data_IF_266848265173
#
_entry.id   IF_266848265173
#
_cell.length_a   1.000
_cell.length_b   1.000
_cell.length_c   1.000
_cell.angle_alpha   90.00
_cell.angle_beta   90.00
_cell.angle_gamma   90.00
#
_symmetry.space_group_name_H-M   'P 1'
#
loop_
_entity.id
_entity.type
_entity.pdbx_description
1 polymer ?
#
# COMPACT_ATOMS: atom_id res chain seq x y z
N UNK A 1 15.26 10.00 6.29
CA UNK A 1 14.32 8.74 6.84
C UNK A 1 13.49 8.03 5.69
N UNK A 2 13.80 6.72 5.85
CA UNK A 2 13.05 5.63 4.61
C UNK A 2 11.82 5.18 4.82
N UNK A 3 10.79 5.43 4.33
CA UNK A 3 9.73 5.40 4.80
C UNK A 3 9.10 3.69 4.86
N UNK A 4 8.58 3.00 5.28
CA UNK A 4 8.43 1.71 5.40
C UNK A 4 6.76 0.93 4.58
N UNK A 5 6.06 1.81 3.72
CA UNK A 5 4.74 2.01 3.12
C UNK A 5 4.96 0.57 2.07
N UNK A 6 6.52 0.24 1.11
CA UNK A 6 6.72 -0.72 0.47
C UNK A 6 5.92 -2.08 1.32
N UNK A 7 6.72 -2.12 2.49
CA UNK A 7 6.57 -3.93 3.47
C UNK A 7 5.42 -3.42 4.16
N UNK A 8 4.57 -2.58 4.22
CA UNK A 8 3.07 -2.09 4.95
C UNK A 8 2.44 -2.72 3.98
N UNK A 9 2.05 -2.15 3.00
CA UNK A 9 0.80 -2.60 1.81
C UNK A 9 1.17 -3.44 0.88
N UNK A 10 1.77 -4.42 1.18
CA UNK A 10 2.62 -6.10 1.14
C UNK A 10 2.16 -6.66 1.89
N UNK A 11 2.19 -6.37 3.28
CA UNK A 11 1.85 -7.23 4.04
C UNK A 11 0.31 -7.22 4.27
N UNK A 12 0.00 -6.11 4.34
CA UNK A 12 -1.81 -5.65 4.38
C UNK A 12 -2.45 -6.43 3.50
N UNK A 13 -2.09 -6.24 2.07
CA UNK A 13 -2.41 -7.15 1.16
C UNK A 13 -2.57 -8.80 1.11
N UNK A 14 -1.37 -9.37 1.71
CA UNK A 14 -1.31 -10.75 1.86
C UNK A 14 -1.97 -11.06 3.09
N UNK A 15 -2.61 -10.58 4.53
CA UNK A 15 -3.23 -10.43 5.17
C UNK A 15 -4.23 -10.49 4.99
N UNK A 16 -4.81 -9.43 3.79
CA UNK A 16 -6.59 -9.65 3.67
C UNK A 16 -6.50 -10.78 2.06
N UNK A 17 -5.34 -11.77 1.90
CA UNK A 17 -5.75 -12.98 0.73
C UNK A 17 -5.99 -12.46 -0.30
N UNK A 18 -4.89 -11.09 -0.79
CA UNK A 18 -5.67 -10.55 -1.63
C UNK A 18 -4.46 -10.60 -2.77
N UNK A 19 -4.40 -10.52 -4.09
CA UNK A 19 -3.48 -10.51 -4.78
C UNK A 19 -2.70 -8.90 -5.67
N UNK A 20 -1.57 -8.92 -6.19
CA UNK A 20 -1.71 -7.86 -6.40
C UNK A 20 -2.14 -7.19 -7.43
N UNK A 21 -3.00 -7.90 -8.47
CA UNK A 21 -3.73 -7.78 -9.76
C UNK A 21 -5.28 -6.63 -9.09
N UNK A 22 -5.45 -7.54 -7.33
CA UNK A 22 -7.08 -7.15 -6.86
C UNK A 22 -6.45 -5.49 -6.50
N UNK A 23 -5.70 -5.67 -5.76
CA UNK A 23 -5.29 -4.26 -5.25
C UNK A 23 -4.99 -3.19 -6.55
N UNK A 24 -4.59 -3.27 -7.41
CA UNK A 24 -4.20 -2.96 -8.66
C UNK A 24 -5.41 -1.70 -9.09
N UNK A 25 -6.39 -3.20 -9.54
CA UNK A 25 -7.66 -2.84 -10.19
C UNK A 25 -8.24 -1.70 -9.26
N UNK A 26 -8.51 -2.11 -7.77
CA UNK A 26 -8.74 -1.27 -6.47
C UNK A 26 -8.30 0.00 -7.12
N UNK A 27 -7.19 0.27 -6.95
CA UNK A 27 -6.04 1.75 -7.10
C UNK A 27 -6.88 2.25 -8.50
N UNK A 28 -7.37 1.77 -9.32
CA UNK A 28 -7.07 2.05 -11.07
C UNK A 28 -5.75 2.39 -11.92
N UNK A 29 -4.86 1.58 -11.15
CA UNK A 29 -3.60 1.43 -11.66
C UNK A 29 -3.30 -0.38 -12.31
N UNK A 30 -2.02 0.16 -13.09
CA UNK A 30 -2.06 -1.97 -13.51
C UNK A 30 -1.28 -2.52 -12.31
N UNK A 31 -1.31 -4.01 -12.61
CA UNK A 31 -0.38 -4.48 -11.54
C UNK A 31 0.89 -4.38 -11.68
N UNK A 32 1.84 -3.93 -12.50
CA UNK A 32 3.11 -3.55 -12.74
C UNK A 32 3.15 -2.95 -12.11
N UNK A 33 2.69 -1.40 -12.56
CA UNK A 33 2.80 -0.71 -11.38
C UNK A 33 2.95 -0.85 -10.21
N UNK A 34 1.79 -0.99 -9.87
CA UNK A 34 1.37 -1.38 -7.95
C UNK A 34 2.38 -2.47 -7.61
N UNK A 35 3.05 -3.36 -8.23
CA UNK A 35 3.75 -4.53 -7.91
C UNK A 35 5.67 -3.65 -7.66
N UNK A 36 5.93 -2.38 -8.52
CA UNK A 36 6.62 -1.17 -8.17
C UNK A 36 6.49 -0.49 -6.83
N UNK A 37 5.48 -0.46 -6.54
CA UNK A 37 4.90 0.60 -5.19
C UNK A 37 5.25 -0.56 -4.05
N UNK A 38 5.11 -2.16 -4.45
CA UNK A 38 5.60 -2.73 -2.89
C UNK A 38 7.31 -3.21 -3.24
N UNK A 39 7.65 -3.05 -4.38
CA UNK A 39 9.25 -2.96 -4.27
C UNK A 39 10.21 -1.38 -3.80
N UNK A 40 9.54 -0.71 -3.66
CA UNK A 40 9.65 0.68 -3.68
C UNK A 40 10.43 0.99 -4.47
N UNK A 41 10.40 0.51 -5.62
CA UNK A 41 11.00 1.25 -7.17
C UNK A 41 10.20 2.56 -8.02
N UNK A 42 9.06 2.34 -7.10
CA UNK A 42 8.45 3.61 -7.63
C UNK A 42 7.62 4.10 -6.30
N UNK A 43 7.82 5.36 -6.22
CA UNK A 43 6.82 6.32 -5.32
C UNK A 43 5.30 6.23 -4.96
N UNK A 44 4.55 5.74 -3.96
CA UNK A 44 3.15 5.31 -3.85
C UNK A 44 2.76 7.25 -4.22
N UNK A 45 1.99 7.46 -4.98
CA UNK A 45 0.94 8.77 -4.72
C UNK A 45 0.11 8.80 -3.50
N UNK A 46 0.07 10.06 -3.23
CA UNK A 46 -0.85 10.46 -1.88
C UNK A 46 -2.15 9.97 -2.26
N UNK A 47 -3.02 10.11 -3.03
CA UNK A 47 -3.69 9.13 -3.09
C UNK A 47 -4.47 7.96 -3.34
N UNK A 48 -2.98 7.29 -3.49
CA UNK A 48 -3.26 5.97 -3.46
C UNK A 48 -2.95 5.41 -1.85
N UNK A 49 -2.35 6.51 -1.46
CA UNK A 49 -2.11 6.00 -0.24
C UNK A 49 -3.30 6.29 0.80
N UNK A 50 -3.74 7.06 0.32
CA UNK A 50 -5.12 7.82 1.03
C UNK A 50 -6.39 6.71 0.91
N UNK A 51 -5.92 6.27 -0.17
CA UNK A 51 -7.00 5.14 -0.59
C UNK A 51 -7.10 3.83 -0.23
N UNK A 52 -5.76 2.98 0.23
CA UNK A 52 -5.12 1.64 0.58
C UNK A 52 -5.53 2.09 2.38
N UNK A 53 -5.63 3.88 2.67
CA UNK A 53 -5.68 3.22 4.39
C UNK A 53 -6.95 3.24 5.03
N UNK A 54 -7.91 4.08 3.54
CA UNK A 54 -9.34 3.59 4.03
C UNK A 54 -9.93 1.99 3.41
N UNK A 55 -9.30 1.81 2.24
CA UNK A 55 -9.50 0.27 2.17
C UNK A 55 -9.14 -0.75 3.34
N UNK A 56 -8.27 -0.83 3.51
CA UNK A 56 -7.34 -1.23 4.70
C UNK A 56 -7.89 -0.82 6.24
N UNK A 57 -8.76 0.17 6.62
CA UNK A 57 -9.32 0.30 7.79
C UNK A 57 -8.27 0.63 8.60
N UNK A 58 -6.92 1.08 7.97
CA UNK A 58 -5.77 1.75 8.77
C UNK A 58 -5.43 3.09 8.73
N UNK A 59 -4.49 3.87 9.75
CA UNK A 59 -4.48 5.44 9.47
C UNK A 59 -3.14 5.05 8.55
N UNK A 60 -3.09 6.39 7.71
CA UNK A 60 -1.91 6.93 7.05
C UNK A 60 -0.59 6.47 7.02
N UNK A 61 -0.82 7.14 9.07
CA UNK A 61 0.87 6.94 9.51
C UNK A 61 1.38 5.33 9.83
N UNK A 62 0.10 4.68 9.96
CA UNK A 62 0.72 3.31 10.03
C UNK A 62 1.22 3.02 8.88
N UNK A 63 0.46 3.15 7.73
CA UNK A 63 0.94 2.74 6.34
C UNK A 63 2.50 2.97 5.94
N UNK A 64 2.55 4.53 6.70
CA UNK A 64 3.83 4.79 6.23
C UNK A 64 5.05 4.55 7.60
N UNK A 65 4.50 3.40 8.21
CA UNK A 65 5.58 3.03 9.32
C UNK A 65 5.75 4.20 10.59
N UNK A 66 5.42 5.00 10.51
CA UNK A 66 5.25 6.16 11.41
C UNK A 66 4.92 5.86 13.32
N UNK A 67 4.02 4.97 12.69
CA UNK A 67 3.67 4.34 14.11
C UNK A 67 3.45 3.14 13.81
N UNK A 68 2.88 2.24 15.42
CA UNK A 68 2.47 0.80 15.34
C UNK A 68 1.03 0.72 15.45
N UNK A 69 0.41 1.66 15.53
CA UNK A 69 -1.09 1.84 16.11
C UNK A 69 -2.03 1.68 14.52
N UNK A 70 -2.84 0.78 13.98
CA UNK A 70 -3.46 0.91 13.19
C UNK A 70 -4.55 1.83 13.21
#
# INVERSE_FOLDING_TARGET
>A
MQLKYPEKIRDLREDHDLTQQQVADYLGTSQTMYARYERGANELPIHHLITLSKYYGVSTDYLLGLTKER
#
